data_IF_614053370805
#
_entry.id   IF_614053370805
#
_cell.length_a   1.000
_cell.length_b   1.000
_cell.length_c   1.000
_cell.angle_alpha   90.00
_cell.angle_beta   90.00
_cell.angle_gamma   90.00
#
_symmetry.space_group_name_H-M   'P 1'
#
loop_
_entity.id
_entity.type
_entity.pdbx_description
1 polymer ?
#
# COMPACT_ATOMS: atom_id res chain seq x y z
N UNK A 1 13.42 -2.44 -24.75
CA UNK A 1 13.49 -2.21 -22.89
C UNK A 1 12.52 -2.20 -22.39
N UNK A 2 11.65 -2.94 -22.20
CA UNK A 2 10.75 -3.76 -21.99
C UNK A 2 10.39 -2.91 -20.42
N UNK A 3 9.08 -1.43 -20.83
CA UNK A 3 9.22 -0.72 -19.44
C UNK A 3 7.80 -2.00 -18.35
N UNK A 4 8.88 -2.15 -17.23
CA UNK A 4 8.27 -2.85 -15.81
C UNK A 4 7.29 -1.88 -15.20
N UNK A 5 6.34 -1.96 -15.75
CA UNK A 5 4.97 -1.26 -14.83
C UNK A 5 5.09 -2.04 -13.20
N UNK A 6 5.56 -0.60 -12.12
CA UNK A 6 5.36 -1.99 -10.87
C UNK A 6 4.60 -0.37 -10.51
N UNK A 7 3.57 -1.22 -9.56
CA UNK A 7 2.31 -0.99 -8.97
C UNK A 7 3.06 -0.87 -7.21
N UNK A 8 2.46 0.16 -6.49
CA UNK A 8 2.74 -0.02 -5.27
C UNK A 8 1.81 0.09 -4.17
N UNK A 9 1.88 -0.98 -3.09
CA UNK A 9 1.08 -0.84 -2.12
C UNK A 9 2.21 -0.50 -0.70
N UNK A 10 1.32 0.40 -0.18
CA UNK A 10 2.55 0.85 1.27
C UNK A 10 1.66 0.92 2.42
N UNK A 11 2.53 0.39 3.43
CA UNK A 11 1.72 0.59 4.53
C UNK A 11 2.38 1.61 5.37
N UNK A 12 2.29 2.80 5.88
CA UNK A 12 3.02 4.10 6.44
C UNK A 12 2.84 4.09 7.78
N UNK A 13 2.88 4.12 9.11
CA UNK A 13 2.01 4.98 9.92
C UNK A 13 2.30 6.23 10.14
N UNK A 14 2.83 6.84 9.72
CA UNK A 14 3.29 8.32 9.05
C UNK A 14 2.74 8.84 7.98
N UNK A 15 2.27 9.40 7.04
CA UNK A 15 1.64 9.75 5.50
C UNK A 15 3.14 10.62 5.03
N UNK A 16 3.82 11.33 5.91
CA UNK A 16 4.54 12.44 5.42
C UNK A 16 5.84 11.23 5.06
N UNK A 17 6.24 10.25 5.39
CA UNK A 17 7.51 9.12 5.13
C UNK A 17 7.07 9.24 3.62
N UNK A 18 6.10 9.04 3.25
CA UNK A 18 5.92 7.98 2.25
C UNK A 18 6.87 9.23 1.08
N UNK A 19 7.57 10.31 1.35
CA UNK A 19 7.77 10.99 -0.54
C UNK A 19 9.50 10.41 0.51
N UNK A 20 9.94 9.81 1.35
CA UNK A 20 11.16 9.19 1.41
C UNK A 20 11.53 8.01 0.85
N UNK A 21 10.27 7.23 0.82
CA UNK A 21 10.49 5.73 0.25
C UNK A 21 9.99 5.65 -1.06
N UNK A 22 9.56 6.73 -1.79
CA UNK A 22 9.09 7.18 -3.37
C UNK A 22 9.36 8.24 -3.89
N UNK A 23 10.47 7.92 -4.85
CA UNK A 23 10.89 9.28 -5.64
C UNK A 23 9.83 9.73 -6.55
N UNK A 24 9.34 10.46 -7.56
CA UNK A 24 8.83 10.88 -7.93
C UNK A 24 7.78 9.68 -8.84
N UNK A 25 6.70 9.87 -9.14
CA UNK A 25 6.08 8.57 -9.95
C UNK A 25 5.01 9.55 -10.86
N UNK A 26 5.28 9.08 -11.97
CA UNK A 26 4.37 9.52 -13.27
C UNK A 26 3.46 8.86 -13.96
N UNK A 27 3.77 7.52 -13.82
CA UNK A 27 2.31 6.38 -14.72
C UNK A 27 2.22 5.42 -13.29
N UNK A 28 3.25 4.91 -12.38
CA UNK A 28 2.65 4.02 -11.51
C UNK A 28 1.81 4.23 -10.49
N UNK A 29 0.99 3.14 -10.44
CA UNK A 29 -0.33 3.10 -9.21
C UNK A 29 0.33 2.59 -8.24
N UNK A 30 -0.23 3.92 -7.33
CA UNK A 30 0.21 3.48 -5.49
C UNK A 30 -0.81 3.66 -4.85
N UNK A 31 -1.39 2.98 -3.84
CA UNK A 31 -1.85 2.30 -2.89
C UNK A 31 -1.27 2.58 -1.41
N UNK A 32 -1.63 4.19 -0.78
CA UNK A 32 -0.34 4.04 0.55
C UNK A 32 -1.68 3.71 1.52
N UNK A 33 -1.65 3.32 2.41
CA UNK A 33 -2.46 2.27 3.60
C UNK A 33 -1.77 3.49 4.67
N UNK A 34 -2.40 4.20 5.66
CA UNK A 34 -1.69 4.96 6.82
C UNK A 34 -3.00 5.03 7.97
N UNK A 35 -1.96 5.09 9.25
CA UNK A 35 -3.21 5.32 10.71
C UNK A 35 -3.10 6.97 10.83
N UNK A 36 -2.35 7.79 9.84
CA UNK A 36 -2.63 9.18 9.90
C UNK A 36 -3.93 10.05 10.15
N UNK A 37 -4.32 10.43 10.78
CA UNK A 37 -5.31 11.48 10.95
C UNK A 37 -6.28 12.00 9.75
N UNK A 38 -7.15 12.13 9.49
CA UNK A 38 -7.92 12.61 8.36
C UNK A 38 -7.07 14.36 7.85
N UNK A 39 -7.14 14.98 9.07
CA UNK A 39 -6.95 16.28 8.91
C UNK A 39 -5.02 16.08 8.00
N UNK A 40 -4.35 15.03 8.50
CA UNK A 40 -2.82 15.07 8.51
C UNK A 40 -2.70 14.53 6.35
N UNK A 41 -3.90 13.75 6.53
CA UNK A 41 -3.71 13.05 4.82
C UNK A 41 -4.44 14.77 4.39
N UNK A 42 -5.16 15.10 4.45
CA UNK A 42 -5.60 16.38 4.02
C UNK A 42 -4.57 17.17 3.66
N UNK A 43 -3.58 17.64 4.27
CA UNK A 43 -2.29 18.49 4.68
C UNK A 43 -1.71 17.72 3.74
N UNK A 44 -1.12 16.50 3.74
CA UNK A 44 -0.18 15.63 2.65
C UNK A 44 -0.99 15.59 1.33
N UNK A 45 -2.25 15.46 1.22
CA UNK A 45 -2.91 15.47 -0.30
C UNK A 45 -2.69 17.27 -0.77
N UNK A 46 -2.31 18.41 0.15
CA UNK A 46 -2.43 19.46 -0.50
C UNK A 46 -0.78 19.77 -0.90
N UNK A 47 0.34 18.93 -0.37
CA UNK A 47 1.76 19.32 0.01
C UNK A 47 2.38 19.53 -1.90
N UNK A 48 3.34 19.94 -1.77
CA UNK A 48 4.08 19.55 -3.51
C UNK A 48 4.81 18.60 -3.58
N UNK A 49 4.59 17.33 -1.93
CA UNK A 49 4.96 16.01 -2.25
C UNK A 49 4.05 14.82 -2.91
N UNK A 50 2.56 15.40 -2.46
CA UNK A 50 1.34 14.27 -3.17
C UNK A 50 1.32 14.61 -5.22
N UNK A 51 1.75 15.69 -5.43
CA UNK A 51 1.81 16.41 -6.83
C UNK A 51 2.72 15.55 -8.06
N UNK A 52 4.23 14.94 -6.87
CA UNK A 52 4.79 13.83 -7.91
C UNK A 52 4.20 12.64 -7.62
N UNK A 53 2.87 12.43 -7.17
CA UNK A 53 2.13 11.06 -6.91
C UNK A 53 1.03 11.29 -8.04
N UNK A 54 0.88 11.07 -9.28
CA UNK A 54 -0.36 10.93 -9.86
C UNK A 54 -1.33 10.22 -9.95
N UNK A 55 -1.13 8.67 -10.15
CA UNK A 55 -2.10 7.82 -9.45
C UNK A 55 -2.10 7.15 -8.19
N UNK A 56 -2.20 7.86 -7.21
CA UNK A 56 -2.52 8.07 -6.16
C UNK A 56 -3.77 7.99 -5.13
N UNK A 57 -3.74 6.62 -4.27
CA UNK A 57 -4.70 6.72 -3.44
C UNK A 57 -4.64 6.58 -2.27
N UNK A 58 -4.88 7.03 -1.60
CA UNK A 58 -5.06 6.77 0.38
C UNK A 58 -5.78 6.55 1.13
N UNK A 59 -5.66 5.28 1.82
CA UNK A 59 -6.41 4.79 2.64
C UNK A 59 -6.37 5.04 3.98
N UNK A 60 -7.19 6.13 4.83
CA UNK A 60 -7.04 6.26 6.42
C UNK A 60 -8.16 5.93 6.82
N UNK A 61 -7.86 6.14 8.66
CA UNK A 61 -8.93 5.31 9.32
C UNK A 61 -9.96 6.82 9.69
N UNK A 62 -11.31 6.55 9.80
CA UNK A 62 -12.22 7.56 10.03
C UNK A 62 -12.00 8.28 11.45
N UNK A 63 -11.98 9.33 11.98
CA UNK A 63 -12.02 10.15 13.26
C UNK A 63 -12.94 9.27 13.90
N UNK A 64 -14.28 9.09 13.31
CA UNK A 64 -15.05 8.58 13.97
C UNK A 64 -15.12 7.19 14.32
N UNK A 65 -14.31 6.34 13.53
CA UNK A 65 -14.16 4.65 13.85
C UNK A 65 -12.94 3.94 15.48
N UNK A 66 -13.05 4.99 16.56
CA UNK A 66 -12.65 5.32 17.87
C UNK A 66 -14.11 4.85 18.69
N UNK A 67 -15.36 4.27 18.18
CA UNK A 67 -16.43 3.79 18.67
C UNK A 67 -16.00 2.38 18.55
N UNK A 68 -15.89 2.01 19.92
CA UNK A 68 -15.89 0.46 20.80
C UNK A 68 -16.90 -0.49 20.07
N UNK A 69 -16.51 -1.31 19.41
CA UNK A 69 -17.52 -2.63 19.64
C UNK A 69 -18.20 -2.39 17.70
N UNK A 70 -17.68 -1.51 16.95
CA UNK A 70 -18.41 -1.15 15.58
C UNK A 70 -17.20 -1.96 14.75
N UNK A 71 -17.34 -2.06 13.67
CA UNK A 71 -16.41 -2.19 12.27
C UNK A 71 -15.54 -1.01 12.37
N UNK A 72 -14.11 -0.92 12.00
CA UNK A 72 -13.49 0.57 11.88
C UNK A 72 -13.75 1.09 9.78
N UNK A 73 -13.74 1.45 9.85
CA UNK A 73 -14.41 2.62 8.88
C UNK A 73 -13.24 3.46 8.48
N UNK A 74 -12.84 2.93 7.37
CA UNK A 74 -11.70 3.58 6.24
C UNK A 74 -12.29 4.41 5.16
N UNK A 75 -11.42 5.58 5.12
CA UNK A 75 -11.84 6.82 4.08
C UNK A 75 -10.69 6.29 3.03
N UNK A 76 -11.65 6.33 2.00
CA UNK A 76 -10.24 6.39 0.80
C UNK A 76 -9.98 7.89 0.11
N UNK A 77 -9.12 8.56 -0.30
CA UNK A 77 -8.65 9.59 -0.95
C UNK A 77 -8.23 9.85 -1.93
N UNK A 78 -7.79 10.51 -2.69
CA UNK A 78 -7.17 10.87 -3.71
C UNK A 78 -6.71 12.79 -4.05
N UNK A 79 -6.45 13.39 -4.98
CA UNK A 79 -6.02 14.56 -5.25
C UNK A 79 -6.65 14.57 -6.51
N UNK A 80 -6.97 16.05 -6.81
CA UNK A 80 -7.27 16.72 -7.81
C UNK A 80 -5.47 17.78 -8.04
N UNK A 81 -4.94 17.11 -9.01
CA UNK A 81 -3.63 17.51 -9.88
C UNK A 81 -4.25 19.43 -10.67
N UNK A 82 -3.35 20.28 -10.76
CA UNK A 82 -3.07 21.41 -11.20
C UNK A 82 -4.90 21.97 -11.57
N UNK A 83 -5.17 22.59 -10.16
CA UNK A 83 -6.31 22.83 -10.12
C UNK A 83 -6.39 24.22 -10.15
N UNK A 84 -5.15 24.65 -10.35
CA UNK A 84 -4.62 26.39 -10.69
C UNK A 84 -3.46 26.42 -11.64
N UNK A 85 -3.31 27.45 -12.24
CA UNK A 85 -2.29 27.66 -12.62
C UNK A 85 -0.42 27.36 -11.91
N UNK A 86 -0.67 27.60 -10.92
CA UNK A 86 0.70 27.63 -10.03
C UNK A 86 0.54 26.01 -9.71
N UNK A 87 -0.04 25.19 -10.45
CA UNK A 87 -0.17 23.77 -10.19
C UNK A 87 -0.22 22.64 -9.40
N UNK A 88 -1.01 24.04 -8.42
CA UNK A 88 -1.70 23.36 -7.04
C UNK A 88 -2.63 22.15 -7.09
N UNK A 89 -2.53 21.48 -6.00
CA UNK A 89 -3.45 20.06 -5.42
C UNK A 89 -4.40 20.26 -4.86
N UNK A 90 -5.78 19.75 -4.62
CA UNK A 90 -6.57 19.67 -3.42
C UNK A 90 -7.01 18.27 -3.13
N UNK A 91 -7.53 17.75 -2.18
CA UNK A 91 -7.43 16.84 -1.83
C UNK A 91 -9.49 16.50 -2.09
N UNK A 92 -9.27 14.95 -2.87
CA UNK A 92 -10.91 14.65 -2.66
C UNK A 92 -10.85 12.98 -2.54
N UNK A 93 -12.34 12.78 -1.53
CA UNK A 93 -12.71 11.65 -1.44
C UNK A 93 -12.92 10.90 -2.45
N UNK A 94 -12.99 9.60 -2.34
CA UNK A 94 -13.57 9.07 -3.55
C UNK A 94 -14.63 7.93 -2.93
N UNK A 95 -13.96 7.38 -1.61
CA UNK A 95 -15.50 6.73 -1.02
C UNK A 95 -15.12 5.99 0.19
N UNK A 96 -15.99 5.34 0.78
CA UNK A 96 -15.37 4.95 2.41
C UNK A 96 -15.79 3.38 2.39
N UNK A 97 -15.23 2.69 3.42
CA UNK A 97 -14.98 1.30 3.48
C UNK A 97 -15.91 1.28 4.99
N UNK A 98 -17.41 0.85 5.12
CA UNK A 98 -17.54 0.87 6.20
C UNK A 98 -19.11 -0.49 6.02
N UNK A 99 -18.94 -1.17 7.35
CA UNK A 99 -20.30 -2.66 7.07
C UNK A 99 -20.03 -3.59 5.61
N UNK A 100 -18.39 -3.40 5.91
CA UNK A 100 -18.42 -4.48 4.77
C UNK A 100 -18.29 -4.13 3.24
N UNK A 101 -18.63 -2.94 3.01
CA UNK A 101 -18.81 -2.04 1.82
C UNK A 101 -18.39 -0.83 1.28
N UNK A 102 -18.24 -0.45 0.35
CA UNK A 102 -18.15 0.84 0.00
C UNK A 102 -19.40 1.80 -0.28
N UNK A 103 -19.23 2.81 -0.03
CA UNK A 103 -20.52 3.83 0.73
C UNK A 103 -21.11 4.15 -0.96
N UNK A 104 -19.33 4.31 -2.03
CA UNK A 104 -20.33 4.97 -3.24
C UNK A 104 -19.65 3.67 -3.82
N UNK A 105 -20.51 2.46 -4.08
CA UNK A 105 -20.38 1.32 -4.84
C UNK A 105 -20.04 1.45 -6.71
N UNK A 106 -20.61 2.74 -7.42
CA UNK A 106 -20.16 3.21 -8.61
C UNK A 106 -19.11 3.82 -8.70
N UNK A 107 -17.71 4.43 -8.27
CA UNK A 107 -16.60 4.29 -8.00
C UNK A 107 -15.78 3.10 -8.31
N UNK A 108 -15.21 2.61 -9.14
CA UNK A 108 -15.05 1.90 -9.81
C UNK A 108 -12.97 1.91 -9.49
N UNK A 109 -12.55 1.60 -8.25
CA UNK A 109 -11.19 1.89 -7.67
C UNK A 109 -10.22 0.55 -7.61
N UNK A 110 -11.14 -0.82 -8.80
CA UNK A 110 -10.22 -1.51 -8.83
C UNK A 110 -11.31 -1.77 -9.66
N UNK A 111 -9.86 -2.50 -11.25
CA UNK A 111 -10.97 -2.89 -12.29
C UNK A 111 -11.41 -4.22 -11.81
N UNK A 112 -12.55 -5.19 -13.27
CA UNK A 112 -13.42 -5.61 -12.75
C UNK A 112 -12.91 -7.29 -12.90
N UNK A 113 -11.66 -7.46 -12.99
CA UNK A 113 -11.03 -8.53 -13.21
C UNK A 113 -10.11 -8.63 -11.76
N UNK A 114 -10.31 -7.91 -10.60
CA UNK A 114 -10.23 -8.05 -9.26
C UNK A 114 -11.06 -7.89 -8.20
N UNK A 115 -12.09 -8.41 -8.94
CA UNK A 115 -13.92 -8.64 -7.59
C UNK A 115 -13.30 -10.05 -6.99
N UNK A 116 -12.72 -10.87 -7.58
CA UNK A 116 -12.76 -11.99 -7.05
C UNK A 116 -10.93 -12.66 -6.86
N UNK A 117 -11.03 -11.70 -6.19
CA UNK A 117 -9.38 -11.56 -5.97
C UNK A 117 -8.32 -11.33 -6.96
N UNK A 118 -6.82 -11.37 -6.85
CA UNK A 118 -5.76 -10.77 -7.62
C UNK A 118 -5.82 -11.56 -8.76
N UNK A 119 -6.55 -12.74 -9.34
CA UNK A 119 -6.07 -13.63 -10.62
C UNK A 119 -4.71 -13.91 -10.84
N UNK A 120 -4.19 -14.50 -9.70
CA UNK A 120 -2.47 -15.34 -10.04
C UNK A 120 -1.87 -14.27 -9.82
N UNK A 121 -1.73 -12.88 -9.85
CA UNK A 121 -0.87 -11.97 -9.96
C UNK A 121 0.12 -12.17 -8.74
N UNK A 122 1.50 -11.97 -9.16
CA UNK A 122 2.90 -11.90 -8.43
C UNK A 122 3.44 -10.74 -7.81
N UNK A 123 3.15 -11.23 -6.17
CA UNK A 123 3.31 -10.16 -5.33
C UNK A 123 4.97 -10.35 -5.35
N UNK A 124 5.92 -9.67 -5.07
CA UNK A 124 7.34 -9.91 -4.29
C UNK A 124 7.35 -8.91 -3.40
N UNK A 125 7.77 -9.98 -2.20
CA UNK A 125 7.72 -9.38 -1.16
C UNK A 125 9.16 -9.52 -0.53
N UNK A 126 10.25 -8.07 -0.21
CA UNK A 126 10.84 -8.22 0.81
C UNK A 126 10.89 -8.37 1.88
N UNK A 127 11.83 -9.07 2.39
CA UNK A 127 11.66 -9.58 3.63
C UNK A 127 13.38 -9.30 4.34
N UNK A 128 13.29 -9.34 5.90
CA UNK A 128 14.39 -9.43 6.86
C UNK A 128 14.48 -9.89 8.24
N UNK A 129 15.24 -10.72 8.33
CA UNK A 129 15.45 -11.71 9.43
C UNK A 129 14.74 -11.14 10.70
N UNK A 130 13.60 -11.45 11.45
CA UNK A 130 13.56 -10.96 12.52
C UNK A 130 12.10 -11.79 13.42
N UNK A 131 12.55 -12.75 14.22
CA UNK A 131 12.11 -13.17 14.63
C UNK A 131 10.76 -12.34 15.42
N UNK A 132 9.71 -13.04 16.00
CA UNK A 132 9.38 -13.93 15.49
C UNK A 132 7.97 -14.05 14.39
N UNK A 133 8.72 -12.57 13.56
CA UNK A 133 7.86 -12.15 12.77
C UNK A 133 8.01 -12.86 11.10
N UNK A 134 9.65 -12.77 10.86
CA UNK A 134 9.86 -13.26 9.57
C UNK A 134 11.43 -13.80 10.66
N UNK A 135 11.37 -15.75 9.92
CA UNK A 135 12.41 -16.24 10.36
C UNK A 135 12.84 -17.07 9.25
N UNK A 136 14.52 -16.57 9.25
CA UNK A 136 14.97 -17.74 8.22
C UNK A 136 15.47 -19.14 8.44
N UNK A 137 14.66 -20.24 7.85
CA UNK A 137 14.79 -21.29 8.30
C UNK A 137 15.62 -21.79 7.43
N UNK A 138 16.63 -21.91 6.44
CA UNK A 138 17.47 -22.67 5.79
C UNK A 138 17.65 -22.20 4.73
N UNK A 139 17.73 -23.03 3.38
CA UNK A 139 17.82 -23.16 1.80
C UNK A 139 17.05 -24.28 1.74
N UNK A 140 16.18 -24.76 0.92
CA UNK A 140 14.80 -25.98 0.20
C UNK A 140 16.03 -26.67 -1.26
N UNK A 141 15.84 -27.31 -1.44
CA UNK A 141 15.70 -27.82 -2.22
C UNK A 141 16.36 -27.09 -3.67
N UNK A 142 15.72 -26.01 -4.27
CA UNK A 142 16.30 -25.44 -5.24
C UNK A 142 16.99 -24.17 -4.36
N UNK A 143 18.27 -24.36 -3.64
CA UNK A 143 18.80 -23.25 -2.97
C UNK A 143 17.76 -21.84 -2.98
N UNK A 144 16.58 -21.76 -2.64
CA UNK A 144 16.07 -20.70 -2.50
C UNK A 144 16.02 -20.74 -1.08
N UNK A 145 16.13 -19.74 -0.34
CA UNK A 145 16.17 -18.71 1.01
C UNK A 145 14.52 -19.67 1.49
N UNK A 146 14.51 -20.39 2.50
CA UNK A 146 13.25 -21.14 3.22
C UNK A 146 12.91 -20.13 4.51
N UNK A 147 11.50 -19.35 4.14
CA UNK A 147 11.02 -18.40 5.18
C UNK A 147 9.65 -18.52 5.94
N UNK A 148 10.08 -18.50 7.47
CA UNK A 148 8.22 -18.44 7.62
C UNK A 148 8.58 -17.51 8.95
N UNK A 149 7.80 -17.57 9.49
CA UNK A 149 7.10 -16.34 11.00
C UNK A 149 6.07 -16.33 10.94
N UNK A 150 5.48 -15.31 11.65
CA UNK A 150 3.88 -15.28 11.88
C UNK A 150 3.23 -14.35 10.48
N UNK A 151 3.94 -12.97 10.33
CA UNK A 151 4.05 -12.56 9.20
C UNK A 151 4.04 -13.34 7.54
N UNK A 152 5.04 -14.04 7.34
CA UNK A 152 4.97 -15.16 6.26
C UNK A 152 3.90 -16.36 6.14
N UNK A 153 3.41 -16.43 7.56
CA UNK A 153 2.19 -17.51 7.43
C UNK A 153 0.99 -16.84 7.14
N UNK A 154 0.76 -15.50 7.86
CA UNK A 154 0.18 -14.33 7.44
C UNK A 154 -0.51 -14.42 6.06
N UNK A 155 0.80 -13.69 5.50
CA UNK A 155 0.61 -13.67 4.00
C UNK A 155 0.70 -14.52 2.84
N UNK A 156 0.95 -15.99 3.06
CA UNK A 156 0.68 -17.03 2.52
C UNK A 156 -1.33 -17.59 2.75
N UNK A 157 -1.72 -17.81 3.83
CA UNK A 157 -2.94 -17.27 4.01
C UNK A 157 -3.48 -16.28 2.99
N UNK A 158 -3.27 -14.97 3.15
CA UNK A 158 -4.07 -14.20 2.17
C UNK A 158 -3.67 -14.54 0.65
N UNK A 159 -2.81 -14.90 0.21
CA UNK A 159 -2.53 -15.29 -0.95
C UNK A 159 -3.33 -16.28 -1.70
N UNK A 160 -3.58 -17.68 -0.50
CA UNK A 160 -4.44 -18.59 -0.90
C UNK A 160 -6.20 -17.94 -1.25
N UNK A 161 -6.96 -17.08 0.32
CA UNK A 161 -7.33 -16.79 0.08
C UNK A 161 -8.04 -15.66 -1.04
N UNK A 162 -6.92 -14.74 -1.32
CA UNK A 162 -7.09 -13.32 -2.41
C UNK A 162 -6.26 -13.92 -3.97
N UNK A 163 -5.96 -15.27 -3.75
CA UNK A 163 -5.76 -16.05 -5.23
C UNK A 163 -4.60 -15.15 -5.48
N UNK A 164 -3.47 -15.04 -4.94
CA UNK A 164 -2.29 -14.72 -5.71
C UNK A 164 -1.02 -15.04 -5.30
N UNK A 165 0.16 -14.76 -6.40
CA UNK A 165 1.60 -15.36 -5.61
C UNK A 165 2.10 -14.90 -5.01
N UNK A 166 2.72 -15.11 -4.04
CA UNK A 166 3.65 -15.31 -3.67
C UNK A 166 4.91 -15.06 -3.57
N UNK A 167 5.76 -14.23 -3.73
CA UNK A 167 7.44 -14.43 -4.23
C UNK A 167 8.32 -14.05 -3.48
N UNK A 168 8.87 -14.32 -2.44
CA UNK A 168 9.67 -13.37 -1.14
C UNK A 168 10.93 -13.82 -1.09
N UNK A 169 11.70 -12.67 -1.15
CA UNK A 169 12.91 -11.85 -1.46
C UNK A 169 13.56 -11.90 -0.60
N UNK A 170 14.69 -11.95 0.16
CA UNK A 170 15.84 -11.60 0.59
C UNK A 170 15.43 -10.00 0.56
N UNK A 171 15.49 -8.88 2.08
CA UNK A 171 15.96 -7.58 1.54
C UNK A 171 17.56 -7.41 1.02
N UNK A 172 17.63 -6.19 0.25
CA UNK A 172 19.03 -6.09 0.06
C UNK A 172 19.51 -4.89 0.74
N UNK A 173 20.83 -5.41 1.57
CA UNK A 173 21.23 -4.67 2.63
C UNK A 173 22.22 -3.10 1.91
N UNK A 174 21.39 -2.75 0.73
CA UNK A 174 21.88 -1.35 0.29
C UNK A 174 22.71 -0.07 1.57
N UNK A 175 22.03 -0.30 3.05
CA UNK A 175 22.68 0.49 3.70
C UNK A 175 22.59 -0.06 4.76
N UNK A 176 24.44 -0.39 5.04
CA UNK A 176 25.08 0.23 6.00
C UNK A 176 26.85 -0.07 5.55
N UNK A 177 27.15 0.74 4.71
CA UNK A 177 28.75 1.34 4.86
C UNK A 177 28.98 2.06 6.23
N UNK A 178 29.18 1.48 7.21
CA UNK A 178 29.39 2.24 8.23
C UNK A 178 30.83 2.71 8.07
N UNK A 179 31.04 3.83 8.71
CA UNK A 179 32.73 4.07 8.21
C UNK A 179 33.62 3.38 8.77
#
# INVERSE_FOLDING_TARGET
>A
MGTHCINYILFVYDILNSKYLMGRQNTDKIVLVTKSSQWKVNEFLLSEASRYLINLIVVAPSDSSNLKGTEPCYILYTHELYIDGLGSSAPRILTSWRNGSLTRPDVEIFSKKMHTGFSGHRFITSVAHQPPYVIKRGLDENDDIEWDGIEIRLLKMLSQMYNFTLDVKAAKNDFYKSP
#
